data_IF_857732370385
#
_entry.id   IF_857732370385
#
_cell.length_a   1.000
_cell.length_b   1.000
_cell.length_c   1.000
_cell.angle_alpha   90.00
_cell.angle_beta   90.00
_cell.angle_gamma   90.00
#
_symmetry.space_group_name_H-M   'P 1'
#
loop_
_entity.id
_entity.type
_entity.pdbx_description
1 polymer ?
#
# COMPACT_ATOMS: atom_id res chain seq x y z
N UNK A 1 -16.15 2.19 12.34
CA UNK A 1 -14.09 2.70 11.85
C UNK A 1 -13.56 2.49 13.30
N UNK A 2 -12.74 1.71 13.40
CA UNK A 2 -11.79 1.61 14.88
C UNK A 2 -11.12 3.07 14.07
N UNK A 3 -11.08 3.54 15.59
CA UNK A 3 -9.94 4.78 15.05
C UNK A 3 -8.92 4.24 15.83
N UNK A 4 -7.98 3.80 14.97
CA UNK A 4 -6.61 3.02 15.98
C UNK A 4 -5.96 4.31 16.06
N UNK A 5 -5.54 4.57 17.07
CA UNK A 5 -4.39 5.42 18.02
C UNK A 5 -3.19 4.89 17.11
N UNK A 6 -2.47 5.65 15.75
CA UNK A 6 -1.38 5.68 15.23
C UNK A 6 -0.21 5.58 16.20
N UNK A 7 0.29 4.09 16.96
CA UNK A 7 0.82 4.34 17.69
C UNK A 7 2.64 4.50 17.72
N UNK A 8 2.64 5.60 16.74
CA UNK A 8 4.07 6.11 16.44
C UNK A 8 4.13 7.26 16.46
N UNK A 9 4.93 8.63 17.23
CA UNK A 9 5.57 9.44 17.23
C UNK A 9 5.47 10.27 15.81
N UNK A 10 4.28 10.83 15.41
CA UNK A 10 4.29 11.37 14.40
C UNK A 10 5.38 11.94 13.86
N UNK A 11 5.83 12.62 14.83
CA UNK A 11 6.91 13.55 14.87
C UNK A 11 8.52 13.17 14.17
N UNK A 12 8.42 12.09 13.86
CA UNK A 12 9.66 11.45 13.77
C UNK A 12 9.49 10.99 11.86
N UNK A 13 8.39 10.91 11.47
CA UNK A 13 7.59 9.65 10.22
C UNK A 13 7.89 11.14 9.11
N UNK A 14 7.76 12.00 9.06
CA UNK A 14 7.21 13.05 8.40
C UNK A 14 8.49 13.26 7.68
N UNK A 15 9.43 13.74 8.06
CA UNK A 15 10.61 14.00 7.23
C UNK A 15 11.19 12.73 6.57
N UNK A 16 11.00 11.49 6.58
CA UNK A 16 11.14 9.79 5.50
C UNK A 16 10.32 10.62 4.59
N UNK A 17 8.98 10.74 5.00
CA UNK A 17 7.84 10.87 3.70
C UNK A 17 8.02 11.88 2.79
N UNK A 18 8.89 13.14 3.66
CA UNK A 18 9.37 14.24 2.57
C UNK A 18 10.06 13.62 1.82
N UNK A 19 11.06 13.11 2.45
CA UNK A 19 12.54 12.90 1.94
C UNK A 19 12.00 11.49 0.54
N UNK A 20 11.53 10.42 0.60
CA UNK A 20 10.94 10.12 -0.06
C UNK A 20 10.05 10.30 -1.35
N UNK A 21 9.26 10.96 -1.04
CA UNK A 21 8.02 11.78 -1.73
C UNK A 21 8.92 12.58 -2.65
N UNK A 22 9.83 13.61 -2.40
CA UNK A 22 10.48 14.89 -2.98
C UNK A 22 11.29 13.94 -4.06
N UNK A 23 12.32 12.83 -4.23
CA UNK A 23 12.70 12.48 -4.64
C UNK A 23 12.41 11.56 -5.83
N UNK A 24 11.49 11.10 -6.23
CA UNK A 24 11.19 9.72 -6.66
C UNK A 24 9.64 9.78 -7.17
N UNK A 25 8.86 10.84 -7.33
CA UNK A 25 7.24 11.26 -7.53
C UNK A 25 6.50 10.24 -9.02
N UNK A 26 7.34 9.59 -10.21
CA UNK A 26 6.96 8.55 -10.70
C UNK A 26 7.15 7.20 -10.07
N UNK A 27 8.32 7.06 -9.00
CA UNK A 27 8.55 5.66 -8.51
C UNK A 27 7.34 5.66 -7.80
N UNK A 28 7.13 6.19 -7.13
CA UNK A 28 5.55 6.06 -6.00
C UNK A 28 4.19 5.97 -6.87
N UNK A 29 4.01 6.46 -8.08
CA UNK A 29 3.07 5.58 -8.55
C UNK A 29 3.17 4.50 -9.61
N UNK A 30 4.48 3.82 -10.46
CA UNK A 30 4.69 3.04 -10.19
C UNK A 30 4.62 1.67 -9.65
N UNK A 31 4.59 2.18 -8.24
CA UNK A 31 4.86 0.70 -7.03
C UNK A 31 3.66 0.62 -6.68
N UNK A 32 2.35 1.79 -6.35
CA UNK A 32 0.94 1.73 -6.31
C UNK A 32 0.42 0.66 -7.56
N UNK A 33 0.73 1.03 -8.80
CA UNK A 33 -0.18 0.58 -9.62
C UNK A 33 0.58 -0.86 -9.62
N UNK A 34 1.71 -1.66 -9.63
CA UNK A 34 2.27 -2.56 -9.63
C UNK A 34 1.84 -3.40 -8.60
N UNK A 35 1.57 -2.83 -7.13
CA UNK A 35 0.75 -3.90 -5.70
C UNK A 35 -0.49 -4.11 -6.69
N UNK A 36 -1.15 -3.07 -7.38
CA UNK A 36 -2.62 -3.32 -7.47
C UNK A 36 -2.84 -4.39 -8.59
N UNK A 37 -1.59 -4.51 -9.51
CA UNK A 37 -1.67 -5.60 -10.63
C UNK A 37 -1.75 -6.52 -10.05
N UNK A 38 -0.40 -6.81 -9.14
CA UNK A 38 -0.11 -8.20 -8.33
C UNK A 38 -1.48 -8.67 -7.29
N UNK A 39 -2.18 -7.41 -6.55
CA UNK A 39 -3.51 -7.97 -5.80
C UNK A 39 -4.73 -8.54 -6.73
N UNK A 40 -4.77 -8.02 -8.11
CA UNK A 40 -5.21 -9.18 -9.14
C UNK A 40 -5.25 -10.29 -9.82
N UNK A 41 -3.44 -10.47 -9.95
CA UNK A 41 -3.18 -11.70 -10.87
C UNK A 41 -2.99 -12.59 -9.23
N UNK A 42 -2.70 -12.72 -8.12
CA UNK A 42 -3.09 -13.09 -6.53
C UNK A 42 -4.50 -13.67 -7.06
N UNK A 43 -5.28 -12.69 -7.16
CA UNK A 43 -7.36 -13.16 -7.07
C UNK A 43 -7.62 -13.93 -8.19
N UNK A 44 -6.75 -13.79 -9.57
CA UNK A 44 -7.33 -15.10 -10.45
C UNK A 44 -6.41 -16.23 -10.38
N UNK A 45 -4.76 -16.43 -9.78
CA UNK A 45 -4.43 -17.53 -9.37
C UNK A 45 -5.13 -18.53 -8.63
N UNK A 46 -6.00 -17.72 -7.10
CA UNK A 46 -6.63 -18.09 -6.40
C UNK A 46 -7.81 -18.52 -6.73
N UNK A 47 -8.35 -18.34 -7.69
CA UNK A 47 -9.76 -18.61 -8.46
C UNK A 47 -9.46 -19.79 -9.48
N UNK A 48 -7.98 -19.99 -10.24
CA UNK A 48 -8.12 -20.74 -11.00
C UNK A 48 -7.32 -21.81 -10.15
N UNK A 49 -6.97 -21.91 -8.88
CA UNK A 49 -7.04 -23.29 -7.78
C UNK A 49 -7.94 -23.61 -7.53
N UNK A 50 -9.27 -23.00 -7.64
CA UNK A 50 -10.95 -22.82 -7.01
C UNK A 50 -10.58 -22.49 -5.25
N UNK A 51 -9.83 -21.59 -4.84
CA UNK A 51 -9.98 -21.96 -3.87
C UNK A 51 -10.88 -20.10 -3.31
N UNK A 52 -10.76 -19.28 -4.61
CA UNK A 52 -11.38 -18.08 -4.51
C UNK A 52 -13.05 -18.86 -5.07
N UNK A 53 -14.34 -18.63 -4.26
CA UNK A 53 -15.45 -18.62 -4.57
C UNK A 53 -15.99 -17.91 -5.01
N UNK A 54 -15.73 -17.01 -5.19
CA UNK A 54 -16.55 -16.24 -5.54
C UNK A 54 -16.47 -15.46 -7.04
N UNK A 55 -17.27 -14.50 -7.66
CA UNK A 55 -17.56 -14.08 -9.24
C UNK A 55 -15.81 -13.08 -8.87
N UNK A 56 -15.42 -13.07 -10.31
CA UNK A 56 -13.77 -12.15 -10.14
C UNK A 56 -14.22 -10.98 -10.48
N UNK A 57 -15.12 -10.69 -11.33
CA UNK A 57 -15.93 -9.58 -12.01
C UNK A 57 -14.54 -9.09 -12.98
N UNK A 58 -14.89 -7.78 -12.64
CA UNK A 58 -13.71 -6.53 -13.46
C UNK A 58 -12.61 -6.78 -12.71
N UNK A 59 -11.68 -7.19 -13.16
CA UNK A 59 -10.24 -7.31 -12.28
C UNK A 59 -9.67 -5.66 -12.94
N UNK A 60 -9.95 -5.02 -13.49
CA UNK A 60 -9.24 -3.48 -14.51
C UNK A 60 -9.01 -2.91 -13.14
N UNK A 61 -7.46 -2.58 -13.28
CA UNK A 61 -7.02 -1.55 -12.27
C UNK A 61 -7.35 0.08 -12.83
N UNK A 62 -8.37 0.74 -12.08
CA UNK A 62 -8.98 1.98 -12.29
C UNK A 62 -7.90 2.93 -11.55
N UNK A 63 -7.14 3.98 -12.37
CA UNK A 63 -6.85 5.22 -11.98
C UNK A 63 -7.64 6.75 -12.14
N UNK A 64 -7.73 7.19 -11.43
CA UNK A 64 -8.63 8.52 -11.62
C UNK A 64 -8.17 9.52 -10.60
N UNK A 65 -8.31 11.02 -11.20
CA UNK A 65 -7.74 11.90 -11.01
C UNK A 65 -9.25 13.23 -11.07
N UNK A 66 -9.35 13.25 -9.29
CA UNK A 66 -10.62 14.38 -9.35
C UNK A 66 -9.92 14.79 -7.80
N UNK A 67 -10.27 15.97 -7.74
CA UNK A 67 -10.69 17.11 -5.92
C UNK A 67 -8.72 16.98 -5.38
N UNK A 68 -7.61 17.22 -6.59
CA UNK A 68 -6.49 17.01 -6.09
C UNK A 68 -6.07 16.30 -5.37
N UNK A 69 -6.76 14.81 -5.80
CA UNK A 69 -6.10 13.64 -5.36
C UNK A 69 -6.31 12.84 -6.76
N UNK A 70 -5.16 11.68 -6.74
CA UNK A 70 -5.23 10.60 -7.29
C UNK A 70 -5.87 9.30 -6.70
N UNK A 71 -6.45 8.52 -7.42
CA UNK A 71 -7.22 7.35 -6.73
C UNK A 71 -6.54 5.97 -7.74
N UNK A 72 -6.44 5.50 -6.88
CA UNK A 72 -5.99 4.15 -7.61
C UNK A 72 -6.62 2.68 -7.05
N UNK A 73 -7.26 2.30 -7.77
CA UNK A 73 -8.72 0.77 -7.19
C UNK A 73 -8.37 -0.57 -7.99
N UNK A 74 -8.31 -1.12 -7.38
CA UNK A 74 -8.46 -2.31 -7.84
C UNK A 74 -9.26 -3.41 -7.30
N UNK A 75 -10.11 -4.39 -8.17
CA UNK A 75 -10.33 -5.75 -7.19
C UNK A 75 -9.62 -6.80 -6.95
N UNK A 76 -8.44 -6.30 -6.23
CA UNK A 76 -7.46 -8.10 -6.33
C UNK A 76 -8.10 -8.55 -4.64
N UNK A 77 -6.85 -9.14 -4.44
CA UNK A 77 -7.03 -9.86 -2.70
C UNK A 77 -7.50 -9.39 -2.02
N UNK A 78 -7.13 -7.92 -2.06
CA UNK A 78 -7.23 -7.27 -0.69
C UNK A 78 -6.53 -7.26 0.49
N UNK A 79 -6.54 -6.68 1.08
CA UNK A 79 -6.36 -7.15 3.12
C UNK A 79 -7.36 -7.20 3.98
N UNK A 80 -6.97 -8.03 5.08
CA UNK A 80 -7.24 -7.95 6.02
C UNK A 80 -7.26 -6.72 7.23
N UNK A 81 -7.95 -6.77 7.96
CA UNK A 81 -7.45 -5.64 9.42
C UNK A 81 -6.24 -6.24 9.70
N UNK A 82 -5.73 -6.79 10.02
CA UNK A 82 -4.48 -7.64 10.40
C UNK A 82 -3.70 -7.73 9.68
N UNK A 83 -3.50 -8.15 8.72
CA UNK A 83 -2.22 -7.89 7.45
C UNK A 83 -2.88 -6.31 6.46
N UNK A 84 -3.39 -5.24 7.15
CA UNK A 84 -3.34 -3.56 7.54
C UNK A 84 -2.08 -3.49 8.57
N UNK A 85 -2.95 -3.67 9.50
CA UNK A 85 -1.54 -3.68 10.98
C UNK A 85 0.09 -3.71 10.63
N UNK A 86 -0.20 -5.41 9.97
CA UNK A 86 1.44 -6.22 10.18
C UNK A 86 2.27 -5.14 8.68
N UNK A 87 1.49 -5.23 7.68
CA UNK A 87 2.19 -4.77 6.29
C UNK A 87 2.52 -3.33 6.68
N UNK A 88 0.94 -2.37 6.81
CA UNK A 88 1.07 -0.90 6.86
C UNK A 88 1.52 -0.19 8.13
N UNK A 89 1.17 -1.05 9.17
CA UNK A 89 1.17 0.37 10.54
C UNK A 89 2.56 -0.74 11.17
N UNK A 90 3.10 -1.83 11.18
CA UNK A 90 4.43 -2.03 11.78
C UNK A 90 5.76 -2.33 10.89
N UNK A 91 5.89 -3.00 9.83
CA UNK A 91 6.76 -2.97 8.24
C UNK A 91 6.95 -1.60 7.74
N UNK A 92 6.11 -1.06 6.97
CA UNK A 92 6.63 0.11 6.53
C UNK A 92 7.09 1.29 7.68
N UNK A 93 6.94 1.14 9.21
CA UNK A 93 7.66 2.38 9.97
C UNK A 93 8.95 1.48 10.34
N UNK A 94 9.03 0.11 10.51
CA UNK A 94 10.23 -0.57 11.18
C UNK A 94 11.15 -0.13 9.85
N UNK A 95 10.96 -0.68 8.60
CA UNK A 95 12.12 0.14 7.25
C UNK A 95 12.26 1.53 7.48
N UNK A 96 11.36 2.25 7.85
CA UNK A 96 11.32 3.97 7.76
C UNK A 96 12.65 4.38 9.20
N UNK A 97 12.12 3.75 9.90
CA UNK A 97 12.94 4.08 10.95
C UNK A 97 14.26 3.10 11.39
N UNK A 98 14.55 2.16 10.41
CA UNK A 98 15.98 1.69 10.08
C UNK A 98 16.41 2.35 9.16
N UNK A 99 16.28 3.02 8.38
CA UNK A 99 16.87 3.74 7.28
C UNK A 99 17.50 5.22 7.48
N UNK A 100 16.27 5.68 8.61
CA UNK A 100 16.94 6.97 9.67
C UNK A 100 18.03 6.92 10.40
N UNK A 101 18.47 5.80 11.04
CA UNK A 101 19.32 5.15 12.12
C UNK A 101 20.41 5.28 11.11
N UNK A 102 20.21 4.30 9.92
CA UNK A 102 21.57 4.30 8.88
C UNK A 102 21.92 5.63 8.61
N UNK A 103 21.15 6.58 8.44
CA UNK A 103 21.71 7.87 7.18
C UNK A 103 22.25 8.83 8.67
N UNK A 104 21.73 8.87 10.04
CA UNK A 104 21.86 9.53 11.44
C UNK A 104 23.35 10.23 11.43
N UNK A 105 24.11 9.84 10.25
CA UNK A 105 25.42 10.30 10.07
C UNK A 105 26.24 11.34 8.70
#
# INVERSE_FOLDING_TARGET
MQKGNIGVSTENIFPIIKKFLYSDHEIFLREIVSNAVDATQKLKTLASLGEFKGELGDLTVRISLKNDAITISDRGIGLTAEEIDKYINQIAFSGANDFLEKYKN
#
